data_IF_662969854211
#
_entry.id   IF_662969854211
#
_cell.length_a   1.000
_cell.length_b   1.000
_cell.length_c   1.000
_cell.angle_alpha   90.00
_cell.angle_beta   90.00
_cell.angle_gamma   90.00
#
_symmetry.space_group_name_H-M   'P 1'
#
loop_
_entity.id
_entity.type
_entity.pdbx_description
1 polymer ?
#
# COMPACT_ATOMS: atom_id res chain seq x y z
N UNK A 1 6.66 3.90 -12.86
CA UNK A 1 5.13 4.26 -12.31
C UNK A 1 4.22 3.37 -11.72
N UNK A 2 3.86 3.13 -10.75
CA UNK A 2 2.99 1.75 -10.61
C UNK A 2 1.71 2.80 -10.12
N UNK A 3 0.14 1.64 -11.15
CA UNK A 3 -0.99 1.99 -10.54
C UNK A 3 -1.68 1.26 -9.75
N UNK A 4 -2.57 1.65 -8.54
CA UNK A 4 -2.67 0.49 -7.26
C UNK A 4 -4.72 0.66 -7.49
N UNK A 5 -5.33 -0.15 -7.74
CA UNK A 5 -6.57 0.30 -7.21
C UNK A 5 -7.01 -0.36 -5.83
N UNK A 6 -7.46 1.06 -5.11
CA UNK A 6 -7.48 0.51 -3.21
C UNK A 6 -8.93 0.95 -3.41
N UNK A 7 -8.93 0.39 -2.07
CA UNK A 7 -10.66 0.67 -1.97
C UNK A 7 -10.67 2.00 -0.88
N UNK A 8 -11.95 2.70 -0.90
CA UNK A 8 -12.34 4.08 -0.12
C UNK A 8 -11.90 4.02 0.72
N UNK A 9 -11.72 3.70 1.45
CA UNK A 9 -11.16 3.36 3.16
C UNK A 9 -9.62 4.12 3.51
N UNK A 10 -8.97 2.92 2.51
CA UNK A 10 -7.16 3.29 2.56
C UNK A 10 -7.17 4.60 1.37
N UNK A 11 -8.04 5.15 0.70
CA UNK A 11 -7.79 6.19 0.19
C UNK A 11 -8.40 7.50 0.46
N UNK A 12 -8.72 7.04 1.48
CA UNK A 12 -9.01 8.85 2.16
C UNK A 12 -7.76 8.55 3.53
N UNK A 13 -7.41 7.62 4.28
CA UNK A 13 -6.50 7.25 4.61
C UNK A 13 -5.24 7.76 4.13
N UNK A 14 -5.20 7.77 2.95
CA UNK A 14 -3.70 7.96 2.21
C UNK A 14 -3.44 9.65 1.74
N UNK A 15 -5.05 10.13 1.99
CA UNK A 15 -5.63 11.49 1.50
C UNK A 15 -4.95 12.39 2.95
N UNK A 16 -5.62 11.58 3.80
CA UNK A 16 -5.32 12.77 5.52
C UNK A 16 -3.64 12.14 6.05
N UNK A 17 -2.81 11.33 5.19
CA UNK A 17 -1.91 11.28 5.58
C UNK A 17 -1.41 10.13 6.51
N UNK A 18 -2.61 9.66 7.01
CA UNK A 18 -2.45 8.49 8.28
C UNK A 18 -2.09 7.08 7.31
N UNK A 19 -2.48 6.92 6.17
CA UNK A 19 -1.59 5.63 5.39
C UNK A 19 0.11 6.22 4.71
N UNK A 20 1.00 5.85 5.00
CA UNK A 20 1.90 5.88 4.64
C UNK A 20 3.16 4.97 4.44
N UNK A 21 2.47 3.50 4.05
CA UNK A 21 3.12 2.61 3.90
C UNK A 21 1.83 1.67 3.33
N UNK A 22 2.74 1.05 2.50
CA UNK A 22 1.86 -0.26 1.64
C UNK A 22 2.76 -1.29 1.50
N UNK A 23 2.01 -2.71 1.58
CA UNK A 23 2.52 -3.92 2.50
C UNK A 23 2.21 -5.16 0.96
N UNK A 24 3.03 -5.48 0.19
CA UNK A 24 2.63 -6.04 -0.78
C UNK A 24 3.63 -7.68 -1.03
N UNK A 25 3.15 -8.84 -1.77
CA UNK A 25 3.95 -9.73 -1.72
C UNK A 25 5.10 -9.64 -2.59
N UNK A 26 6.49 -9.82 -2.20
CA UNK A 26 7.94 -9.58 -2.87
C UNK A 26 7.68 -10.00 -4.22
N UNK A 27 7.25 -11.53 -4.50
CA UNK A 27 7.23 -11.51 -6.26
C UNK A 27 6.40 -10.89 -6.76
N UNK A 28 5.22 -10.08 -6.34
CA UNK A 28 4.05 -9.23 -6.61
C UNK A 28 5.03 -8.21 -7.89
N UNK A 29 4.79 -8.59 -9.54
CA UNK A 29 5.21 -8.05 -10.76
C UNK A 29 5.57 -6.65 -10.30
N UNK A 30 4.95 -5.78 -9.88
CA UNK A 30 4.92 -3.98 -9.96
C UNK A 30 5.65 -3.89 -8.62
N UNK A 31 5.92 -4.85 -7.50
CA UNK A 31 6.58 -4.09 -6.38
C UNK A 31 8.02 -4.81 -6.72
N UNK A 32 8.17 -5.98 -6.79
CA UNK A 32 9.50 -6.51 -6.65
C UNK A 32 10.79 -6.04 -6.97
N UNK A 33 10.69 -5.23 -8.17
CA UNK A 33 11.39 -3.78 -8.70
C UNK A 33 10.80 -2.27 -8.22
N UNK A 34 10.45 -2.08 -6.85
CA UNK A 34 10.28 -0.74 -6.35
C UNK A 34 11.31 -0.69 -6.03
N UNK A 35 11.71 0.76 -6.18
CA UNK A 35 12.82 1.63 -5.48
C UNK A 35 12.55 2.86 -4.92
N UNK A 36 13.15 3.57 -3.85
CA UNK A 36 12.94 4.47 -3.59
C UNK A 36 12.82 5.72 -4.60
N UNK A 37 12.60 6.71 -4.51
CA UNK A 37 12.14 7.50 -5.44
C UNK A 37 11.27 7.24 -6.57
N UNK A 38 10.85 5.48 -6.29
CA UNK A 38 9.26 5.45 -7.66
C UNK A 38 8.72 6.06 -7.38
N UNK A 39 7.38 6.49 -8.38
CA UNK A 39 6.26 7.13 -8.26
C UNK A 39 4.76 5.70 -8.35
N UNK A 40 4.27 5.86 -6.83
CA UNK A 40 2.91 4.71 -6.99
C UNK A 40 1.58 5.81 -7.19
N UNK A 41 1.00 5.12 -8.12
CA UNK A 41 -0.57 6.50 -8.27
C UNK A 41 -1.72 5.27 -7.57
N UNK A 42 -2.53 5.81 -6.06
CA UNK A 42 -3.38 5.27 -5.91
C UNK A 42 -4.69 5.34 -6.52
N UNK A 43 -5.52 4.89 -7.09
CA UNK A 43 -6.94 4.92 -7.47
C UNK A 43 -8.16 4.51 -6.89
N UNK A 44 -9.24 5.29 -6.95
CA UNK A 44 -10.50 4.29 -6.38
C UNK A 44 -11.47 5.31 -7.15
N UNK A 45 -12.54 4.37 -7.46
CA UNK A 45 -13.54 4.66 -8.46
C UNK A 45 -15.23 5.21 -7.40
N UNK A 46 -15.26 6.20 -7.31
CA UNK A 46 -16.64 6.52 -6.27
C UNK A 46 -17.31 7.86 -6.92
N UNK A 47 -18.40 7.24 -7.41
CA UNK A 47 -19.88 7.72 -7.73
C UNK A 47 -19.33 8.26 -9.27
N UNK A 48 -18.81 7.24 -9.68
CA UNK A 48 -18.58 7.52 -11.36
C UNK A 48 -17.17 8.35 -11.78
N UNK A 49 -16.63 8.98 -10.76
CA UNK A 49 -15.28 9.80 -11.04
C UNK A 49 -14.25 8.67 -10.45
N UNK A 50 -12.76 8.74 -11.34
CA UNK A 50 -11.42 8.44 -10.77
C UNK A 50 -11.09 8.91 -10.18
N UNK A 51 -11.08 9.26 -8.47
CA UNK A 51 -10.06 9.82 -7.54
C UNK A 51 -8.70 9.13 -7.63
N UNK A 52 -7.41 9.67 -8.03
CA UNK A 52 -6.30 9.71 -8.02
C UNK A 52 -5.62 10.50 -7.46
N UNK A 53 -4.24 9.42 -6.70
CA UNK A 53 -3.18 10.20 -5.64
C UNK A 53 -2.08 9.81 -6.32
N UNK A 54 -1.07 10.65 -6.43
CA UNK A 54 0.60 10.31 -6.40
C UNK A 54 1.10 10.28 -5.43
N UNK A 55 1.74 9.66 -5.25
CA UNK A 55 2.88 9.47 -4.13
C UNK A 55 4.11 9.36 -4.89
N UNK A 56 5.04 9.34 -3.48
CA UNK A 56 6.31 9.02 -3.90
C UNK A 56 7.12 8.28 -3.36
N UNK A 57 7.83 7.00 -3.24
CA UNK A 57 8.33 5.81 -2.25
C UNK A 57 9.71 6.40 -1.66
N UNK A 58 9.55 6.75 -0.40
CA UNK A 58 11.08 7.21 0.22
C UNK A 58 11.34 5.64 0.40
N UNK A 59 11.21 4.67 1.27
CA UNK A 59 11.89 3.20 1.50
C UNK A 59 10.85 2.16 1.15
N UNK A 60 12.13 1.39 0.59
CA UNK A 60 11.11 -0.22 0.53
C UNK A 60 12.11 -1.23 1.70
N UNK A 61 11.65 -1.85 2.48
CA UNK A 61 12.01 -3.09 2.96
C UNK A 61 11.96 -4.35 1.83
N UNK A 62 12.30 -5.15 2.02
CA UNK A 62 11.98 -6.38 1.00
C UNK A 62 12.20 -7.39 1.80
N UNK A 63 11.14 -8.66 1.25
CA UNK A 63 12.21 -9.96 1.80
C UNK A 63 11.68 -10.13 3.00
N UNK A 64 10.71 -9.59 3.90
CA UNK A 64 10.22 -9.32 5.34
C UNK A 64 9.18 -10.75 5.68
N UNK A 65 9.32 -11.20 6.65
CA UNK A 65 8.40 -12.11 7.05
C UNK A 65 6.79 -10.78 7.27
N UNK A 66 5.42 -12.03 6.73
CA UNK A 66 4.26 -11.18 6.89
C UNK A 66 4.15 -10.80 8.40
N UNK A 67 4.53 -11.32 8.71
CA UNK A 67 4.41 -11.08 11.06
C UNK A 67 4.68 -10.01 11.28
N UNK A 68 6.03 -9.59 10.74
CA UNK A 68 7.00 -9.01 11.13
C UNK A 68 6.67 -7.60 10.28
N UNK A 69 6.02 -7.55 9.19
CA UNK A 69 5.74 -6.58 8.69
C UNK A 69 4.37 -6.38 9.17
N UNK A 70 3.51 -6.94 9.81
CA UNK A 70 2.41 -6.44 9.95
C UNK A 70 2.46 -5.70 12.06
N UNK A 71 3.98 -6.51 12.34
CA UNK A 71 4.29 -5.78 13.53
C UNK A 71 4.53 -4.55 13.64
N UNK A 72 5.41 -4.49 12.63
CA UNK A 72 6.17 -2.97 12.18
C UNK A 72 5.19 -1.90 11.90
N UNK A 73 4.44 -2.37 10.67
CA UNK A 73 3.90 -1.02 9.74
C UNK A 73 2.09 -1.27 9.83
N UNK A 74 1.69 -2.46 10.61
CA UNK A 74 -0.06 -2.29 10.46
C UNK A 74 -0.89 -0.47 10.44
N UNK A 75 0.05 0.47 11.26
CA UNK A 75 -0.56 1.44 11.36
C UNK A 75 -0.46 2.42 10.32
N UNK A 76 0.45 2.38 9.55
CA UNK A 76 1.30 3.12 8.33
C UNK A 76 1.00 2.48 7.29
N UNK A 77 0.31 0.99 7.48
CA UNK A 77 -0.51 0.40 6.07
C UNK A 77 -2.07 0.81 6.53
N UNK A 78 -2.32 1.43 7.35
CA UNK A 78 -3.80 2.18 7.60
C UNK A 78 -4.92 0.92 8.42
N UNK A 79 -4.22 0.18 9.07
CA UNK A 79 -5.16 -1.15 9.85
C UNK A 79 -4.80 -0.62 11.43
N UNK A 80 -5.99 -1.14 11.94
CA UNK A 80 -6.29 -1.03 13.55
C UNK A 80 -5.58 -1.78 14.20
N UNK A 81 -5.20 -3.05 13.60
CA UNK A 81 -3.64 -4.07 14.74
C UNK A 81 -3.19 -5.03 13.46
N UNK A 82 -2.35 -5.68 14.15
CA UNK A 82 -1.01 -6.58 13.51
C UNK A 82 -2.06 -7.53 12.92
N UNK A 83 -3.31 -8.21 13.67
CA UNK A 83 -3.82 -9.03 13.14
C UNK A 83 -4.74 -9.20 12.30
N UNK A 84 -5.25 -7.32 12.20
CA UNK A 84 -6.04 -7.30 11.43
C UNK A 84 -5.67 -7.10 9.87
N UNK A 85 -4.50 -6.21 9.87
CA UNK A 85 -3.19 -6.06 8.65
C UNK A 85 -2.98 -7.57 7.79
N UNK A 86 -2.84 -8.58 8.91
CA UNK A 86 -2.52 -9.85 8.55
C UNK A 86 -3.58 -10.22 7.67
N UNK A 87 -4.94 -10.31 8.27
CA UNK A 87 -6.28 -11.11 7.77
C UNK A 87 -6.25 -10.40 6.11
N UNK A 88 -6.47 -8.71 6.31
CA UNK A 88 -6.27 -8.45 5.16
C UNK A 88 -5.02 -8.61 4.09
N UNK A 89 -3.97 -8.89 4.18
CA UNK A 89 -3.94 -9.36 3.10
C UNK A 89 -3.67 -11.10 2.72
N UNK A 90 -3.73 -11.87 3.46
CA UNK A 90 -4.37 -13.08 3.61
C UNK A 90 -5.76 -13.04 2.37
N UNK A 91 -6.65 -12.31 2.83
CA UNK A 91 -7.72 -11.89 1.97
C UNK A 91 -7.25 -11.58 0.59
N UNK A 92 -6.78 -10.37 0.43
CA UNK A 92 -6.21 -9.88 -0.99
C UNK A 92 -5.48 -11.05 -1.96
N UNK A 93 -4.87 -11.79 -1.59
CA UNK A 93 -3.80 -12.74 -1.82
C UNK A 93 -4.07 -14.30 -1.81
N UNK A 94 -5.00 -14.69 -1.08
CA UNK A 94 -5.91 -16.21 -1.48
C UNK A 94 -5.19 -16.87 -0.43
N UNK A 95 -4.78 -16.46 0.42
CA UNK A 95 -3.21 -16.53 1.52
C UNK A 95 -2.30 -15.84 1.89
N UNK A 96 -1.65 -15.98 3.05
CA UNK A 96 -0.60 -15.40 4.01
C UNK A 96 0.48 -15.48 2.82
N UNK A 97 1.33 -14.55 2.10
CA UNK A 97 2.04 -14.70 1.47
C UNK A 97 3.18 -15.27 2.27
N UNK A 98 4.40 -15.80 1.37
CA UNK A 98 5.77 -16.28 2.24
C UNK A 98 6.53 -15.00 2.92
N UNK A 99 6.58 -14.11 1.96
CA UNK A 99 7.38 -12.93 2.15
C UNK A 99 6.80 -11.44 1.51
N UNK A 100 6.70 -10.90 2.17
CA UNK A 100 6.42 -9.13 1.59
C UNK A 100 7.33 -7.98 1.82
N UNK A 101 7.49 -7.13 0.49
CA UNK A 101 8.08 -6.17 0.65
C UNK A 101 6.93 -4.52 0.88
N UNK A 102 7.58 -3.93 1.79
CA UNK A 102 6.82 -2.66 2.40
C UNK A 102 7.23 -1.24 1.68
N UNK A 103 6.51 -0.76 0.84
CA UNK A 103 6.89 0.51 0.50
C UNK A 103 6.29 1.59 1.17
N UNK A 104 7.44 2.58 1.92
CA UNK A 104 6.93 3.65 2.36
C UNK A 104 6.64 5.00 1.20
N UNK A 105 5.61 5.85 1.77
CA UNK A 105 5.71 7.03 0.52
C UNK A 105 5.16 8.39 1.17
N UNK A 106 4.93 9.20 0.64
CA UNK A 106 4.14 10.28 0.67
C UNK A 106 3.25 10.96 -0.17
N UNK A 107 2.02 11.33 -0.37
CA UNK A 107 1.76 12.38 -0.92
C UNK A 107 2.04 13.28 -1.66
N UNK A 108 1.78 13.43 -2.70
CA UNK A 108 2.29 14.33 -3.72
C UNK A 108 1.11 15.70 -4.44
N UNK A 109 0.22 14.66 -4.63
CA UNK A 109 -0.81 15.64 -5.42
C UNK A 109 -2.31 14.58 -5.39
N UNK A 110 -2.98 14.88 -5.46
CA UNK A 110 -5.00 14.36 -5.75
C UNK A 110 -5.32 15.20 -6.81
N UNK A 111 -5.86 14.30 -8.13
CA UNK A 111 -6.71 14.34 -9.31
C UNK A 111 -7.94 13.63 -9.28
N UNK A 112 -9.06 14.07 -9.88
CA UNK A 112 -9.64 13.32 -10.67
C UNK A 112 -9.85 13.38 -12.12
N UNK A 113 -10.06 11.88 -12.66
CA UNK A 113 -10.57 11.86 -14.56
C UNK A 113 -11.55 11.12 -14.65
#
# INVERSE_FOLDING_TARGET
MIEIMTREEFFDLITEGLKTAEIRPSDHRSFRYLEPGDTLVFKNFKAGTMRCIETVVRNVEKDLDPKEAAERFYQEAGFESPEECLEGLKEMYDGLPEKVDVAEFEPVREWEE
#
